data_IF_680969917123
#
_entry.id   IF_680969917123
#
_cell.length_a   1.000
_cell.length_b   1.000
_cell.length_c   1.000
_cell.angle_alpha   90.00
_cell.angle_beta   90.00
_cell.angle_gamma   90.00
#
_symmetry.space_group_name_H-M   'P 1'
#
loop_
_entity.id
_entity.type
_entity.pdbx_description
1 polymer ?
#
# COMPACT_ATOMS: atom_id res chain seq x y z
N UNK A 1 19.00 6.24 -2.54
CA UNK A 1 18.37 4.29 -2.52
C UNK A 1 18.53 3.88 -3.53
N UNK A 2 18.59 2.53 -3.68
CA UNK A 2 18.62 1.73 -5.16
C UNK A 2 16.95 1.57 -5.23
N UNK A 3 17.38 2.58 -7.25
CA UNK A 3 15.48 1.95 -7.25
C UNK A 3 14.85 0.89 -7.12
N UNK A 4 15.95 -0.22 -7.42
CA UNK A 4 15.31 -1.88 -7.69
C UNK A 4 14.87 -2.37 -6.38
N UNK A 5 14.74 -1.85 -5.26
CA UNK A 5 14.95 -2.05 -4.19
C UNK A 5 13.45 -1.99 -4.06
N UNK A 6 13.27 -0.66 -4.01
CA UNK A 6 11.83 -0.20 -3.91
C UNK A 6 10.84 -0.52 -5.08
N UNK A 7 10.84 -0.47 -6.08
CA UNK A 7 10.04 -1.00 -6.91
C UNK A 7 10.02 -2.63 -6.62
N UNK A 8 10.93 -3.58 -6.38
CA UNK A 8 10.29 -5.03 -5.86
C UNK A 8 9.48 -4.69 -4.74
N UNK A 9 9.48 -3.84 -3.76
CA UNK A 9 8.75 -4.40 -2.44
C UNK A 9 7.31 -3.50 -3.20
N UNK A 10 7.10 -2.23 -3.77
CA UNK A 10 5.86 -2.24 -5.09
C UNK A 10 4.75 -3.19 -5.67
N UNK A 11 6.22 -3.55 -6.17
CA UNK A 11 5.20 -4.90 -6.89
C UNK A 11 5.17 -6.37 -5.87
N UNK A 12 5.59 -6.22 -4.98
CA UNK A 12 4.96 -7.44 -3.88
C UNK A 12 3.79 -6.72 -2.86
N UNK A 13 3.51 -5.44 -2.55
CA UNK A 13 2.28 -5.11 -2.36
C UNK A 13 1.19 -5.43 -3.18
N UNK A 14 1.31 -4.89 -4.62
CA UNK A 14 0.66 -4.65 -5.76
C UNK A 14 0.28 -6.25 -5.92
N UNK A 15 1.30 -7.48 -5.28
CA UNK A 15 0.78 -8.87 -5.66
C UNK A 15 -0.28 -8.84 -4.68
N UNK A 16 0.11 -8.86 -3.29
CA UNK A 16 -0.71 -9.28 -2.34
C UNK A 16 -1.95 -8.55 -2.11
N UNK A 17 -1.59 -7.28 -2.48
CA UNK A 17 -3.56 -6.62 -2.67
C UNK A 17 -4.48 -7.57 -3.60
N UNK A 18 -4.02 -7.62 -4.59
CA UNK A 18 -4.35 -8.93 -5.53
C UNK A 18 -4.68 -10.72 -6.07
N UNK A 19 -3.53 -10.84 -4.60
CA UNK A 19 -4.34 -12.26 -4.21
C UNK A 19 -4.76 -12.88 -2.96
N UNK A 20 -6.49 -13.39 -3.87
CA UNK A 20 -7.90 -13.34 -3.46
C UNK A 20 -7.07 -14.42 -2.60
N UNK A 21 -6.11 -15.31 -2.00
CA UNK A 21 -6.58 -16.23 -1.12
C UNK A 21 -6.23 -15.69 0.57
N UNK A 22 -5.56 -14.20 0.90
CA UNK A 22 -5.47 -14.06 2.04
C UNK A 22 -6.80 -12.72 2.30
N UNK A 23 -6.54 -13.34 3.38
CA UNK A 23 -8.06 -12.31 4.57
C UNK A 23 -7.79 -11.13 4.19
N UNK A 24 -8.00 -10.07 4.87
CA UNK A 24 -8.06 -8.65 4.92
C UNK A 24 -7.10 -8.66 6.12
N UNK A 25 -7.27 -8.87 6.80
CA UNK A 25 -6.03 -8.80 8.22
C UNK A 25 -5.04 -9.83 7.81
N UNK A 26 -4.49 -10.85 7.10
CA UNK A 26 -3.09 -11.15 6.88
C UNK A 26 -2.71 -10.12 6.03
N UNK A 27 -3.39 -9.65 5.28
CA UNK A 27 -2.87 -8.50 4.33
C UNK A 27 -2.32 -6.87 4.70
N UNK A 28 -3.19 -6.68 5.70
CA UNK A 28 -2.78 -5.93 6.73
C UNK A 28 -1.40 -6.14 7.30
N UNK A 29 -1.24 -7.32 8.07
CA UNK A 29 -0.30 -7.94 8.87
C UNK A 29 1.07 -7.72 7.45
N UNK A 30 1.03 -8.18 6.39
CA UNK A 30 2.41 -8.42 5.64
C UNK A 30 2.69 -7.24 5.40
N UNK A 31 1.62 -6.25 4.74
CA UNK A 31 1.77 -5.11 4.41
C UNK A 31 2.60 -4.10 5.63
N UNK A 32 2.00 -4.24 6.68
CA UNK A 32 2.83 -3.33 8.26
C UNK A 32 4.08 -3.86 7.44
N UNK A 33 4.70 -5.17 8.38
CA UNK A 33 6.07 -5.79 8.00
C UNK A 33 6.72 -5.17 6.60
N UNK A 34 6.44 -5.27 5.85
CA UNK A 34 6.90 -4.88 4.56
C UNK A 34 7.08 -3.16 4.59
N UNK A 35 6.25 -2.28 5.12
CA UNK A 35 6.44 -0.95 5.25
C UNK A 35 7.49 -0.73 6.36
N UNK A 36 7.51 -1.61 7.15
CA UNK A 36 8.21 -1.37 8.60
C UNK A 36 10.17 -1.89 8.30
N UNK A 37 10.19 -3.21 7.84
CA UNK A 37 11.21 -3.64 6.96
C UNK A 37 11.61 -2.35 6.37
N UNK A 38 10.86 -2.16 5.48
CA UNK A 38 11.70 -0.68 4.12
C UNK A 38 11.96 0.37 4.85
N UNK A 39 10.89 0.95 6.10
CA UNK A 39 11.28 2.10 6.85
C UNK A 39 12.59 2.10 7.21
N UNK A 40 13.12 0.88 8.12
CA UNK A 40 14.07 0.56 8.85
C UNK A 40 15.13 0.80 8.13
N UNK A 41 15.58 0.45 6.53
CA UNK A 41 16.17 0.86 6.25
C UNK A 41 16.58 1.62 5.46
N UNK A 42 15.53 2.88 5.25
CA UNK A 42 16.08 4.42 5.07
C UNK A 42 16.55 5.15 5.78
N UNK A 43 17.79 5.14 5.69
CA UNK A 43 19.05 6.14 6.35
C UNK A 43 18.56 7.92 6.27
N UNK A 44 17.27 8.50 4.93
CA UNK A 44 17.34 9.39 4.61
C UNK A 44 15.99 9.69 5.18
N UNK A 45 15.80 10.87 6.32
CA UNK A 45 14.09 11.51 6.62
C UNK A 45 13.39 11.88 4.89
N UNK A 46 14.24 12.42 4.82
CA UNK A 46 13.45 13.30 3.60
C UNK A 46 12.77 11.49 2.62
N UNK A 47 13.57 10.76 2.31
CA UNK A 47 13.23 9.83 1.75
C UNK A 47 11.47 8.84 2.17
N UNK A 48 11.88 8.94 3.56
CA UNK A 48 10.55 8.50 4.61
C UNK A 48 9.75 9.22 4.60
N UNK A 49 9.40 10.65 4.08
CA UNK A 49 8.02 11.49 3.97
C UNK A 49 7.57 11.05 2.72
N UNK A 50 8.63 11.21 1.99
CA UNK A 50 8.08 10.81 0.24
C UNK A 50 7.73 9.23 -0.07
N UNK A 51 8.06 8.58 0.82
CA UNK A 51 7.60 6.93 1.08
C UNK A 51 6.15 7.10 1.65
N UNK A 52 6.01 7.74 2.58
CA UNK A 52 4.82 8.02 3.21
C UNK A 52 3.90 8.61 2.53
N UNK A 53 4.29 9.90 1.83
CA UNK A 53 2.83 10.75 1.01
C UNK A 53 2.33 9.42 -0.29
N UNK A 54 3.54 8.90 -0.74
CA UNK A 54 3.12 7.78 -1.77
C UNK A 54 2.17 6.70 -1.28
N UNK A 55 2.70 6.12 -0.25
CA UNK A 55 1.48 5.30 0.28
C UNK A 55 0.18 5.63 0.63
N UNK A 56 0.17 6.80 1.19
CA UNK A 56 -1.11 7.51 1.38
C UNK A 56 -2.12 7.82 0.46
N UNK A 57 -1.23 8.07 -0.80
CA UNK A 57 -2.13 8.67 -2.10
C UNK A 57 -2.40 7.22 -2.81
N UNK A 58 -1.76 5.75 -2.63
CA UNK A 58 -2.09 4.44 -2.73
C UNK A 58 -3.19 3.96 -2.43
N UNK A 59 -3.18 4.22 -0.79
CA UNK A 59 -4.63 3.61 -0.19
C UNK A 59 -5.79 4.71 -0.54
N UNK A 60 -5.55 5.68 -0.71
CA UNK A 60 -6.96 6.54 -0.89
C UNK A 60 -7.35 6.42 -2.19
N UNK A 61 -6.23 6.44 -3.46
CA UNK A 61 -7.00 5.49 -4.55
C UNK A 61 -7.44 4.31 -4.79
N UNK A 62 -6.88 3.47 -3.77
CA UNK A 62 -7.81 2.23 -3.56
C UNK A 62 -9.33 2.27 -2.84
N UNK A 63 -9.24 3.17 -1.96
CA UNK A 63 -10.98 3.75 -1.38
C UNK A 63 -12.07 3.91 -2.30
N UNK A 64 -11.17 5.01 -3.15
CA UNK A 64 -11.74 5.65 -4.09
C UNK A 64 -12.27 4.64 -4.85
N UNK A 65 -11.59 3.51 -5.26
CA UNK A 65 -11.92 2.74 -6.37
C UNK A 65 -12.96 1.43 -5.89
N UNK A 66 -12.94 1.28 -4.18
CA UNK A 66 -13.33 0.46 -3.90
C UNK A 66 -14.56 0.74 -3.34
N UNK A 67 -14.46 1.89 -2.36
CA UNK A 67 -15.65 2.75 -2.04
C UNK A 67 -16.63 3.59 -2.86
N UNK A 68 -16.30 4.44 -3.73
CA UNK A 68 -17.08 5.34 -4.14
C UNK A 68 -18.33 4.75 -4.62
N UNK A 69 -18.12 3.74 -5.85
CA UNK A 69 -18.96 2.86 -6.57
C UNK A 69 -20.00 2.66 -5.99
N UNK A 70 -19.93 2.14 -4.35
CA UNK A 70 -21.05 2.06 -3.55
C UNK A 70 -22.02 2.76 -2.99
N UNK A 71 -21.83 3.94 -3.03
CA UNK A 71 -22.75 4.63 -2.64
C UNK A 71 -23.75 5.54 -3.29
N UNK A 72 -23.41 5.41 -4.78
CA UNK A 72 -24.42 5.96 -5.48
C UNK A 72 -25.83 4.70 -6.00
N UNK A 73 -25.85 3.53 -5.04
CA UNK A 73 -26.63 2.60 -5.61
C UNK A 73 -28.16 2.53 -4.34
N UNK A 74 -27.26 3.12 -3.49
CA UNK A 74 -28.71 3.28 -2.16
C UNK A 74 -29.69 4.65 -1.80
N UNK A 75 -29.92 5.37 -3.24
CA UNK A 75 -30.82 6.66 -2.80
C UNK A 75 -31.84 6.45 -4.00
N UNK A 76 -32.44 5.26 -4.00
CA UNK A 76 -33.14 4.60 -4.61
C UNK A 76 -34.88 4.20 -3.66
#
# INVERSE_FOLDING_TARGET
MDRTRRDKILTEINRLLLENELTSEDRETILESLLKSHLDHMEDIEEVDIFQDRINDTIDEYVEQHFEDTMEDNYN
#
